data_IF_407795660438
#
_entry.id   IF_407795660438
#
_cell.length_a   1.000
_cell.length_b   1.000
_cell.length_c   1.000
_cell.angle_alpha   90.00
_cell.angle_beta   90.00
_cell.angle_gamma   90.00
#
_symmetry.space_group_name_H-M   'P 1'
#
loop_
_entity.id
_entity.type
_entity.pdbx_description
1 polymer ?
#
# COMPACT_ATOMS: atom_id res chain seq x y z
N UNK A 1 13.28 -1.18 14.64
CA UNK A 1 12.94 -0.36 13.94
C UNK A 1 11.51 0.03 13.77
N UNK A 2 10.25 1.04 13.95
CA UNK A 2 9.29 1.27 13.85
C UNK A 2 9.11 1.34 12.31
N UNK A 3 8.85 0.36 11.89
CA UNK A 3 8.34 0.35 10.31
C UNK A 3 6.76 1.35 10.28
N UNK A 4 6.66 2.40 9.38
CA UNK A 4 5.58 2.99 9.78
C UNK A 4 4.11 1.69 9.37
N UNK A 5 3.30 2.18 9.81
CA UNK A 5 1.99 0.75 9.86
C UNK A 5 0.44 1.70 9.00
N UNK A 6 0.50 1.17 7.53
CA UNK A 6 -0.89 1.36 6.73
C UNK A 6 -1.82 1.33 7.56
N UNK A 7 -2.18 0.70 8.33
CA UNK A 7 -3.29 0.45 9.12
C UNK A 7 -3.93 1.68 10.13
N UNK A 8 -2.75 2.56 10.08
CA UNK A 8 -2.78 3.93 10.34
C UNK A 8 -3.92 4.97 9.52
N UNK A 9 -3.59 4.67 8.35
CA UNK A 9 -4.17 5.30 7.67
C UNK A 9 -6.20 4.75 7.68
N UNK A 10 -6.41 3.74 7.59
CA UNK A 10 -7.56 3.14 7.94
C UNK A 10 -8.31 3.76 8.59
N UNK A 11 -9.29 4.19 8.04
CA UNK A 11 -10.95 4.80 8.80
C UNK A 11 -11.94 3.91 8.91
N UNK A 12 -12.61 3.31 9.80
CA UNK A 12 -13.46 2.34 10.05
C UNK A 12 -15.24 3.51 9.57
N UNK A 13 -15.68 2.90 8.41
CA UNK A 13 -17.01 3.66 8.23
C UNK A 13 -18.34 2.85 8.41
N UNK A 14 -18.90 2.40 8.09
CA UNK A 14 -19.64 0.97 8.32
C UNK A 14 -19.22 0.33 9.11
N UNK A 15 -19.69 -0.65 9.62
CA UNK A 15 -19.05 -1.96 10.59
C UNK A 15 -18.25 -3.03 9.10
N UNK A 16 -17.23 -3.57 9.59
CA UNK A 16 -16.74 -3.91 8.84
C UNK A 16 -16.04 -3.74 7.48
N UNK A 17 -16.47 -2.08 7.19
CA UNK A 17 -15.50 -1.09 6.07
C UNK A 17 -14.72 -0.40 6.49
N UNK A 18 -13.20 -0.32 5.57
CA UNK A 18 -12.37 0.63 6.28
C UNK A 18 -12.08 1.68 5.09
N UNK A 19 -11.62 2.61 4.86
CA UNK A 19 -11.50 3.47 4.46
C UNK A 19 -10.16 3.83 4.11
N UNK A 20 -9.58 3.77 2.87
CA UNK A 20 -7.77 4.18 3.64
C UNK A 20 -8.07 5.44 3.08
N UNK A 21 -7.59 6.22 3.99
CA UNK A 21 -7.03 7.73 3.74
C UNK A 21 -6.36 8.10 3.82
N UNK A 22 -6.00 9.41 3.17
CA UNK A 22 -4.73 10.14 3.09
C UNK A 22 -4.46 11.45 3.99
N UNK A 23 -3.33 12.20 4.32
CA UNK A 23 -3.01 13.39 4.62
C UNK A 23 -3.64 14.15 4.86
N UNK A 24 -4.39 14.32 3.29
CA UNK A 24 -4.84 15.66 2.93
C UNK A 24 -6.46 15.25 2.82
N UNK A 25 -6.87 13.90 2.98
CA UNK A 25 -8.26 13.60 3.73
C UNK A 25 -8.87 12.78 2.69
N UNK A 26 -8.11 12.07 1.48
CA UNK A 26 -8.77 11.74 0.31
C UNK A 26 -8.75 9.99 0.41
N UNK A 27 -9.56 9.52 -0.49
CA UNK A 27 -9.97 8.48 0.02
C UNK A 27 -8.83 7.20 -1.35
N UNK A 28 -8.47 6.56 -0.77
CA UNK A 28 -7.56 6.11 -2.13
C UNK A 28 -7.87 4.71 -1.79
N UNK A 29 -8.66 4.36 -1.31
CA UNK A 29 -9.31 3.05 -1.37
C UNK A 29 -9.93 2.16 -0.18
N UNK A 30 -10.22 0.93 0.30
CA UNK A 30 -10.73 0.59 0.38
C UNK A 30 -10.69 -1.21 1.38
N UNK A 31 -11.22 -1.26 2.35
CA UNK A 31 -11.01 -3.04 2.91
C UNK A 31 -12.19 -2.77 3.04
N UNK A 32 -12.63 -4.20 2.91
CA UNK A 32 -13.92 -4.93 3.50
C UNK A 32 -13.74 -6.17 3.80
N UNK A 33 -14.55 -6.32 5.17
CA UNK A 33 -14.53 -8.04 5.75
C UNK A 33 -15.79 -8.71 4.77
N UNK A 34 -15.18 -9.88 4.99
CA UNK A 34 -15.92 -11.05 3.81
C UNK A 34 -16.23 -12.36 4.64
N UNK A 35 -16.81 -12.85 4.64
CA UNK A 35 -17.53 -14.10 5.32
C UNK A 35 -17.23 -15.32 3.81
N UNK A 36 -16.40 -16.26 3.62
CA UNK A 36 -16.48 -17.24 2.52
C UNK A 36 -16.72 -18.65 3.11
N UNK A 37 -17.57 -19.40 1.87
CA UNK A 37 -17.99 -20.82 2.45
C UNK A 37 -17.49 -21.53 1.96
N UNK A 38 -16.93 -22.66 1.80
CA UNK A 38 -17.46 -23.27 3.04
C UNK A 38 -16.93 -22.83 4.49
N UNK A 39 -17.20 -22.98 5.60
CA UNK A 39 -16.24 -23.06 7.08
C UNK A 39 -16.54 -20.88 7.25
N UNK A 40 -17.51 -20.56 6.65
CA UNK A 40 -17.40 -19.45 7.68
C UNK A 40 -15.62 -18.35 7.54
N UNK A 41 -15.02 -18.61 6.33
CA UNK A 41 -13.79 -18.00 6.74
C UNK A 41 -13.40 -16.62 6.83
N UNK A 42 -13.08 -15.75 7.30
CA UNK A 42 -13.26 -14.30 8.09
C UNK A 42 -12.01 -13.74 6.54
N UNK A 43 -11.82 -13.14 4.86
CA UNK A 43 -10.87 -12.87 4.66
C UNK A 43 -11.50 -11.50 4.05
N UNK A 44 -10.29 -10.43 4.03
CA UNK A 44 -10.43 -8.88 4.17
C UNK A 44 -10.21 -8.93 2.58
N UNK A 45 -11.12 -8.16 1.95
CA UNK A 45 -11.33 -7.86 0.29
C UNK A 45 -10.66 -6.49 0.00
N UNK A 46 -9.45 -6.36 -0.53
CA UNK A 46 -8.53 -4.95 -1.07
C UNK A 46 -9.04 -4.69 -1.71
N UNK A 47 -9.62 -3.16 -2.14
CA UNK A 47 -9.82 -2.19 -3.39
C UNK A 47 -9.05 -0.99 -3.21
N UNK A 48 -8.38 -0.49 -4.82
CA UNK A 48 -7.84 0.52 -5.14
C UNK A 48 -8.64 1.23 -6.25
N UNK A 49 -9.12 2.71 -5.92
CA UNK A 49 -10.15 2.84 -6.91
C UNK A 49 -11.60 1.84 -6.59
N UNK A 50 -11.74 1.77 -8.16
CA UNK A 50 -13.06 0.58 -8.30
C UNK A 50 -12.53 -0.69 -8.31
N UNK A 51 -10.78 -1.43 -8.41
CA UNK A 51 -10.79 -2.43 -8.82
C UNK A 51 -10.19 -3.23 -7.29
N UNK A 52 -10.84 -4.63 -7.59
CA UNK A 52 -10.39 -5.48 -6.46
C UNK A 52 -8.67 -5.96 -6.74
N UNK A 53 -8.02 -5.24 -5.87
CA UNK A 53 -6.46 -5.94 -5.94
C UNK A 53 -5.98 -7.17 -5.46
N UNK A 54 -7.05 -7.43 -4.36
CA UNK A 54 -6.75 -8.78 -3.67
C UNK A 54 -7.60 -9.23 -2.32
N UNK A 55 -7.05 -10.42 -2.07
CA UNK A 55 -7.64 -10.44 -0.57
C UNK A 55 -6.60 -11.13 0.61
N UNK A 56 -6.83 -10.93 1.99
CA UNK A 56 -6.07 -11.36 2.94
C UNK A 56 -6.76 -12.02 4.07
N UNK A 57 -5.72 -12.16 4.98
CA UNK A 57 -6.59 -12.88 5.87
C UNK A 57 -6.27 -12.18 7.18
N UNK A 58 -6.00 -10.91 7.10
CA UNK A 58 -5.79 -9.85 8.05
C UNK A 58 -6.06 -8.37 7.73
N UNK A 59 -6.76 -7.65 8.19
CA UNK A 59 -7.02 -6.19 7.99
C UNK A 59 -5.80 -5.38 7.60
N UNK A 60 -4.45 -5.49 8.44
CA UNK A 60 -3.13 -4.88 8.63
C UNK A 60 -2.61 -5.55 6.98
N UNK A 61 -2.89 -6.50 6.67
CA UNK A 61 -2.45 -7.12 5.28
C UNK A 61 -3.28 -6.83 4.24
N UNK A 62 -4.63 -6.24 4.20
CA UNK A 62 -5.49 -5.66 3.31
C UNK A 62 -5.03 -4.44 3.37
N UNK A 63 -4.86 -3.72 4.06
CA UNK A 63 -4.16 -2.37 4.35
C UNK A 63 -3.23 -1.89 3.58
N UNK A 64 -2.31 -2.93 4.06
CA UNK A 64 -0.65 -3.02 3.09
C UNK A 64 -0.80 -3.18 1.46
N UNK A 65 -2.05 -4.06 0.92
CA UNK A 65 -1.75 -4.42 -0.15
C UNK A 65 -2.29 -2.85 -1.04
N UNK A 66 -3.51 -2.58 -0.24
CA UNK A 66 -3.85 -1.17 -0.56
C UNK A 66 -3.17 0.00 -0.74
N UNK A 67 -2.52 0.19 -0.02
CA UNK A 67 -1.59 1.07 0.19
C UNK A 67 -0.72 1.01 -0.44
N UNK A 68 0.33 -0.10 -1.00
CA UNK A 68 1.27 -0.68 -1.89
C UNK A 68 0.59 -0.36 -3.62
N UNK A 69 -0.36 -0.62 -3.39
CA UNK A 69 -0.84 0.22 -4.77
C UNK A 69 -1.46 1.71 -5.06
N UNK A 70 -1.71 2.17 -4.02
CA UNK A 70 -1.75 3.23 -4.17
C UNK A 70 -0.07 4.12 -4.52
N UNK A 71 0.47 3.59 -3.66
CA UNK A 71 2.58 4.39 -4.33
C UNK A 71 2.65 4.00 -5.23
N UNK A 72 2.49 2.51 -5.91
CA UNK A 72 2.36 2.04 -7.05
C UNK A 72 2.08 2.89 -8.38
N UNK A 73 0.81 3.64 -7.58
CA UNK A 73 -0.29 4.64 -9.20
C UNK A 73 0.46 6.17 -8.87
N UNK A 74 1.22 6.03 -7.88
CA UNK A 74 1.56 7.38 -7.68
C UNK A 74 3.65 7.95 -8.59
N UNK A 75 3.83 6.70 -8.71
CA UNK A 75 4.54 6.67 -9.86
C UNK A 75 4.46 7.13 -11.08
N UNK A 76 5.34 8.28 -10.99
CA UNK A 76 5.49 8.69 -12.82
C UNK A 76 5.96 7.18 -13.68
N UNK A 77 5.69 7.28 -14.44
CA UNK A 77 5.88 5.78 -15.46
C UNK A 77 6.96 5.81 -16.04
N UNK A 78 7.51 6.68 -15.85
CA UNK A 78 9.07 6.98 -16.53
C UNK A 78 10.35 6.85 -15.00
N UNK A 79 11.33 6.33 -16.04
CA UNK A 79 12.75 6.05 -14.77
C UNK A 79 13.04 7.34 -13.49
N UNK A 80 14.05 6.63 -12.84
CA UNK A 80 14.52 7.95 -11.87
C UNK A 80 14.93 8.95 -12.41
N UNK A 81 13.66 9.91 -11.96
CA UNK A 81 13.60 11.44 -12.26
C UNK A 81 15.33 12.35 -11.97
N UNK A 82 15.69 11.64 -11.09
CA UNK A 82 17.29 11.84 -10.49
C UNK A 82 18.19 11.18 -10.97
N UNK A 83 19.17 10.64 -12.01
CA UNK A 83 20.56 10.41 -11.59
C UNK A 83 21.35 11.44 -10.62
N UNK A 84 21.18 10.79 -9.55
CA UNK A 84 22.22 11.56 -8.40
C UNK A 84 23.57 11.27 -8.63
N UNK A 85 24.14 11.71 -10.00
CA UNK A 85 25.34 10.80 -10.71
C UNK A 85 26.62 10.75 -9.75
N UNK A 86 27.07 9.29 -9.22
CA UNK A 86 28.57 9.48 -9.03
C UNK A 86 28.88 10.65 -7.51
N UNK A 87 28.23 10.37 -6.48
CA UNK A 87 28.63 11.21 -5.40
C UNK A 87 28.38 10.54 -4.39
N UNK A 88 27.86 8.70 -4.37
CA UNK A 88 28.71 7.78 -3.35
C UNK A 88 29.71 6.83 -3.98
N UNK A 89 31.18 7.32 -3.87
CA UNK A 89 32.42 7.23 -3.59
C UNK A 89 32.83 5.75 -3.92
N UNK A 90 32.50 5.51 -4.89
CA UNK A 90 33.62 3.85 -5.54
C UNK A 90 34.14 4.65 -6.97
N UNK A 91 33.78 5.89 -7.02
CA UNK A 91 35.77 6.16 -7.63
C UNK A 91 36.88 6.08 -7.77
N UNK A 92 37.34 6.16 -6.54
CA UNK A 92 38.56 6.00 -6.45
C UNK A 92 39.56 5.18 -6.26
N UNK A 93 39.43 4.12 -7.04
CA UNK A 93 40.32 2.97 -7.11
C UNK A 93 40.90 2.53 -8.96
N UNK A 94 41.50 3.75 -9.64
CA UNK A 94 42.40 3.93 -10.58
C UNK A 94 43.23 4.82 -10.84
N UNK A 95 44.43 4.84 -10.25
CA UNK A 95 45.43 5.61 -10.95
C UNK A 95 46.55 5.07 -10.30
N UNK A 96 47.45 4.53 -11.66
CA UNK A 96 48.78 4.03 -11.76
C UNK A 96 50.07 4.47 -10.68
#
# INVERSE_FOLDING_TARGET
>A
MTQWHPILAAVEGPTGTWRMVDPHGHEYGRVEIRRVPPGDRVVYKAVHGDEVIGWATTLRLACFKVHMAFLSSLRPGGGPAADWGELTGNGRRALE
#
